data_IF_899500938185
#
_entry.id   IF_899500938185
#
_cell.length_a   1.000
_cell.length_b   1.000
_cell.length_c   1.000
_cell.angle_alpha   90.00
_cell.angle_beta   90.00
_cell.angle_gamma   90.00
#
_symmetry.space_group_name_H-M   'P 1'
#
loop_
_entity.id
_entity.type
_entity.pdbx_description
1 polymer ?
#
# COMPACT_ATOMS: atom_id res chain seq x y z
N UNK A 1 18.63 -6.75 -27.23
CA UNK A 1 17.56 -7.71 -26.09
C UNK A 1 17.49 -6.54 -24.78
N UNK A 2 16.30 -5.92 -24.86
CA UNK A 2 15.72 -5.24 -23.96
C UNK A 2 14.84 -4.20 -23.99
N UNK A 3 13.85 -5.44 -24.22
CA UNK A 3 11.94 -5.00 -24.27
C UNK A 3 10.98 -5.86 -23.56
N UNK A 4 11.36 -6.66 -22.82
CA UNK A 4 10.43 -7.44 -21.72
C UNK A 4 10.42 -6.42 -21.07
N UNK A 5 9.64 -5.55 -20.44
CA UNK A 5 9.37 -5.15 -19.64
C UNK A 5 8.33 -6.24 -19.11
N UNK A 6 8.72 -7.27 -18.63
CA UNK A 6 8.52 -7.91 -17.48
C UNK A 6 7.53 -7.66 -15.99
N UNK A 7 6.72 -6.75 -16.27
CA UNK A 7 5.71 -6.42 -15.08
C UNK A 7 5.21 -7.14 -14.62
N UNK A 8 5.68 -8.10 -13.07
CA UNK A 8 5.07 -8.88 -12.81
C UNK A 8 5.27 -10.03 -12.43
N UNK A 9 6.81 -10.33 -13.58
CA UNK A 9 6.97 -11.86 -13.05
C UNK A 9 8.24 -11.66 -11.82
N UNK A 10 7.25 -11.80 -10.77
CA UNK A 10 7.82 -12.44 -9.94
C UNK A 10 7.70 -14.38 -10.01
N UNK A 11 8.42 -14.42 -11.28
CA UNK A 11 8.62 -15.50 -11.69
C UNK A 11 10.35 -16.33 -11.96
N UNK A 12 10.45 -15.94 -11.16
CA UNK A 12 12.30 -16.57 -11.46
C UNK A 12 12.49 -17.68 -10.97
N UNK A 13 13.07 -18.31 -11.54
CA UNK A 13 13.37 -20.26 -11.29
C UNK A 13 13.69 -20.19 -9.73
N UNK A 14 13.69 -21.51 -9.21
CA UNK A 14 13.64 -21.53 -8.12
C UNK A 14 15.12 -21.57 -7.57
N UNK A 15 15.43 -20.54 -6.33
CA UNK A 15 16.49 -20.87 -5.50
C UNK A 15 17.61 -19.24 -6.24
N UNK A 16 16.79 -18.19 -6.62
CA UNK A 16 17.70 -17.16 -6.82
C UNK A 16 16.78 -15.94 -6.50
N UNK A 17 17.11 -15.98 -4.98
CA UNK A 17 17.17 -15.29 -3.93
C UNK A 17 17.78 -13.77 -4.01
N UNK A 18 18.61 -13.50 -4.90
CA UNK A 18 19.51 -12.02 -4.81
C UNK A 18 18.90 -10.96 -5.46
N UNK A 19 18.51 -9.84 -4.79
CA UNK A 19 17.16 -8.85 -4.97
C UNK A 19 16.00 -8.93 -4.33
N UNK A 20 15.25 -9.65 -3.62
CA UNK A 20 14.36 -10.18 -3.20
C UNK A 20 14.51 -9.49 -1.83
N UNK A 21 13.31 -9.13 -1.03
CA UNK A 21 13.45 -8.82 -0.17
C UNK A 21 12.15 -9.31 0.87
N UNK A 22 11.76 -9.45 2.20
CA UNK A 22 10.66 -10.44 3.08
C UNK A 22 9.54 -8.93 2.53
N UNK A 23 8.63 -9.23 2.29
CA UNK A 23 7.57 -8.08 1.89
C UNK A 23 6.23 -8.23 3.01
N UNK A 24 6.15 -6.70 3.62
CA UNK A 24 4.64 -6.66 4.45
C UNK A 24 3.59 -6.15 2.86
N UNK A 25 3.05 -7.09 2.88
CA UNK A 25 1.84 -6.86 2.16
C UNK A 25 0.49 -5.51 2.60
N UNK A 26 0.61 -5.58 3.99
CA UNK A 26 0.38 -4.08 4.11
C UNK A 26 1.26 -3.54 4.99
N UNK A 27 1.48 -1.98 4.54
CA UNK A 27 2.46 -1.30 5.19
C UNK A 27 2.14 -1.39 6.59
N UNK A 28 3.41 -1.26 7.63
CA UNK A 28 3.48 -0.56 8.97
C UNK A 28 2.71 0.79 9.27
N UNK A 29 3.47 1.90 8.57
CA UNK A 29 3.26 3.47 8.23
C UNK A 29 1.54 2.86 8.28
N UNK A 30 1.15 2.44 7.03
CA UNK A 30 -0.50 2.82 7.01
C UNK A 30 -1.75 2.16 8.14
N UNK A 31 -0.55 1.58 9.32
CA UNK A 31 -1.79 1.26 11.00
C UNK A 31 -1.63 2.79 11.68
N UNK A 32 -0.19 3.15 11.54
CA UNK A 32 0.44 4.35 11.92
C UNK A 32 -0.43 5.54 11.60
N UNK A 33 -1.10 5.60 10.37
CA UNK A 33 -1.50 6.72 9.96
C UNK A 33 -2.80 6.63 10.05
N UNK A 34 -3.38 5.01 9.83
CA UNK A 34 -4.84 5.04 11.25
C UNK A 34 -5.18 5.23 11.97
N UNK A 35 -4.14 5.39 12.84
CA UNK A 35 -4.25 5.55 14.28
C UNK A 35 -4.17 7.12 14.12
N UNK A 36 -3.50 8.00 13.77
CA UNK A 36 -3.55 9.41 13.95
C UNK A 36 -4.51 9.84 13.30
N UNK A 37 -5.67 9.37 12.02
CA UNK A 37 -6.74 9.95 11.48
C UNK A 37 -8.16 9.45 12.03
N UNK A 38 -7.78 8.32 12.34
CA UNK A 38 -8.82 8.05 13.91
C UNK A 38 -8.85 8.85 15.09
N UNK A 39 -7.93 9.31 15.64
CA UNK A 39 -7.80 10.31 16.40
C UNK A 39 -8.79 11.76 16.23
N UNK A 40 -7.92 12.36 15.30
CA UNK A 40 -7.90 13.62 14.02
C UNK A 40 -9.77 13.75 13.65
N UNK A 41 -10.28 12.33 13.72
CA UNK A 41 -11.49 12.19 12.86
C UNK A 41 -11.62 12.59 11.80
N UNK A 42 -10.35 12.49 10.82
CA UNK A 42 -10.11 12.65 9.39
C UNK A 42 -9.92 11.30 8.35
N UNK A 43 -9.38 11.51 7.13
CA UNK A 43 -9.47 10.38 6.66
C UNK A 43 -8.28 10.64 5.69
N UNK A 44 -7.54 9.42 4.93
CA UNK A 44 -6.32 9.88 4.51
C UNK A 44 -6.43 11.33 3.49
N UNK A 45 -7.25 11.00 2.77
CA UNK A 45 -7.60 12.26 1.49
C UNK A 45 -7.88 13.87 2.84
N UNK A 46 -7.30 13.94 4.02
CA UNK A 46 -7.93 14.92 5.02
C UNK A 46 -9.18 15.82 5.18
N UNK A 47 -9.85 14.81 4.40
CA UNK A 47 -11.85 14.84 4.72
C UNK A 47 -12.13 13.84 5.94
N UNK A 48 -13.69 14.71 6.30
CA UNK A 48 -13.90 14.52 7.45
C UNK A 48 -14.42 12.64 7.52
N UNK A 49 -14.07 12.55 8.41
CA UNK A 49 -14.95 10.24 8.49
C UNK A 49 -16.74 10.74 9.11
N UNK A 50 -17.30 9.85 8.48
CA UNK A 50 -18.35 9.34 8.81
C UNK A 50 -18.46 9.17 10.20
N UNK A 51 -17.69 8.85 10.86
CA UNK A 51 -17.46 8.66 12.35
C UNK A 51 -16.31 9.81 13.23
N UNK A 52 -17.13 10.20 14.51
CA UNK A 52 -16.60 11.16 15.43
C UNK A 52 -14.67 10.30 15.80
N UNK A 53 -14.20 11.38 16.10
CA UNK A 53 -13.00 11.32 16.34
C UNK A 53 -12.73 10.33 17.97
N UNK A 54 -12.19 9.22 17.86
CA UNK A 54 -11.62 8.41 18.65
C UNK A 54 -10.90 9.12 19.77
N UNK A 55 -11.80 9.27 21.03
CA UNK A 55 -10.30 9.22 22.45
C UNK A 55 -9.24 9.00 22.13
N UNK A 56 -8.35 9.46 22.42
CA UNK A 56 -6.60 9.11 22.35
C UNK A 56 -6.60 8.32 23.07
N UNK A 57 -6.95 7.92 24.42
CA UNK A 57 -6.99 6.83 25.08
C UNK A 57 -7.18 5.61 24.71
N UNK A 58 -8.05 5.17 23.73
CA UNK A 58 -8.22 4.42 23.01
C UNK A 58 -6.80 3.52 22.70
N UNK A 59 -5.64 4.43 21.96
CA UNK A 59 -4.95 4.32 20.91
C UNK A 59 -3.62 4.24 22.54
N UNK A 60 -3.74 4.94 23.08
CA UNK A 60 -2.15 5.37 23.94
C UNK A 60 -2.84 4.81 25.45
N UNK A 61 -3.74 4.12 25.76
CA UNK A 61 -4.07 3.14 27.07
C UNK A 61 -4.53 2.02 26.81
N UNK A 62 -5.56 1.87 26.57
CA UNK A 62 -6.65 0.85 26.17
C UNK A 62 -5.65 0.12 25.60
N UNK A 63 -4.98 0.14 24.42
CA UNK A 63 -4.13 -0.71 23.59
C UNK A 63 -3.06 -1.53 23.91
N UNK A 64 -2.59 -0.74 24.88
CA UNK A 64 -1.42 -1.86 25.85
C UNK A 64 -1.93 -2.31 26.95
N UNK A 65 -2.70 -2.51 26.93
CA UNK A 65 -3.89 -3.15 27.98
C UNK A 65 -3.99 -4.85 27.80
N UNK A 66 -3.69 -5.91 28.71
CA UNK A 66 -3.73 -7.34 28.60
C UNK A 66 -5.65 -7.49 27.85
N UNK A 67 -5.56 -8.19 26.68
CA UNK A 67 -6.74 -8.82 26.33
C UNK A 67 -6.95 -9.95 27.00
N UNK A 68 -8.02 -10.48 28.00
CA UNK A 68 -8.68 -12.01 28.61
C UNK A 68 -8.90 -12.85 27.76
N UNK A 69 -8.34 -14.26 27.93
CA UNK A 69 -8.94 -15.74 26.57
C UNK A 69 -8.92 -15.37 25.63
N UNK A 70 -8.05 -14.99 24.90
CA UNK A 70 -7.51 -14.73 23.43
C UNK A 70 -7.36 -15.92 22.92
N UNK A 71 -7.02 -16.08 21.47
CA UNK A 71 -6.73 -16.93 20.74
C UNK A 71 -4.81 -16.43 20.96
N UNK A 72 -4.10 -17.38 20.94
CA UNK A 72 -2.47 -17.29 20.62
C UNK A 72 -2.44 -16.59 19.25
N UNK A 73 -1.42 -15.47 19.06
CA UNK A 73 -1.08 -15.31 17.98
C UNK A 73 0.66 -14.90 18.26
N UNK A 74 1.70 -15.27 16.75
CA UNK A 74 2.93 -15.02 17.52
C UNK A 74 3.06 -15.65 18.75
N UNK A 75 4.21 -14.73 19.38
CA UNK A 75 4.62 -15.31 21.08
C UNK A 75 3.91 -14.89 21.72
N UNK A 76 2.48 -15.44 21.53
CA UNK A 76 1.57 -15.12 22.48
C UNK A 76 1.28 -13.66 22.87
N UNK A 77 1.19 -12.68 22.02
CA UNK A 77 0.96 -11.36 22.18
C UNK A 77 -0.61 -11.21 22.75
N UNK A 78 -0.49 -10.51 23.52
CA UNK A 78 -2.12 -10.12 24.40
C UNK A 78 -2.68 -8.45 24.81
N UNK A 79 -1.52 -7.81 24.36
CA UNK A 79 -1.94 -6.20 24.11
C UNK A 79 -2.44 -6.35 22.30
N UNK A 80 -3.84 -5.68 22.66
CA UNK A 80 -4.57 -4.97 21.36
C UNK A 80 -2.94 -4.62 20.43
N UNK A 81 -2.52 -3.44 20.55
CA UNK A 81 -1.85 -3.16 19.40
C UNK A 81 -0.65 -4.14 19.15
N UNK A 82 0.14 -4.47 19.73
CA UNK A 82 0.82 -5.72 19.59
C UNK A 82 0.39 -7.05 18.46
N UNK A 83 -0.93 -7.05 18.76
CA UNK A 83 -1.61 -8.20 18.21
C UNK A 83 -1.73 -7.23 16.74
N UNK A 84 -2.43 -6.07 16.35
CA UNK A 84 -2.26 -5.52 15.04
C UNK A 84 -1.17 -5.43 14.00
N UNK A 85 -0.27 -5.35 15.13
CA UNK A 85 1.33 -5.37 14.11
C UNK A 85 1.75 -6.66 14.30
N UNK A 86 1.31 -7.97 14.62
CA UNK A 86 1.73 -8.93 14.64
C UNK A 86 0.94 -9.56 13.28
N UNK A 87 -0.11 -9.32 12.93
CA UNK A 87 -0.84 -9.88 12.03
C UNK A 87 -0.49 -9.37 10.77
N UNK A 88 -0.06 -7.91 10.61
CA UNK A 88 0.72 -7.49 9.51
C UNK A 88 2.90 -8.66 8.96
N UNK A 89 2.66 -8.72 9.82
CA UNK A 89 3.88 -9.90 9.59
C UNK A 89 4.86 -9.65 10.99
N UNK A 90 5.10 -10.98 11.18
CA UNK A 90 6.17 -10.99 12.53
C UNK A 90 6.81 -12.02 12.65
N UNK A 91 8.29 -12.06 12.88
CA UNK A 91 9.34 -13.46 13.15
C UNK A 91 8.42 -14.39 13.44
N UNK A 92 7.59 -14.06 13.81
CA UNK A 92 6.73 -15.19 15.10
C UNK A 92 5.65 -15.61 14.68
N UNK A 93 5.25 -14.75 13.11
CA UNK A 93 3.59 -14.63 12.22
C UNK A 93 4.42 -14.56 11.16
N UNK A 94 4.49 -15.40 10.33
CA UNK A 94 5.39 -15.37 8.96
C UNK A 94 4.52 -15.57 7.73
N UNK A 95 3.44 -15.69 8.06
CA UNK A 95 2.10 -16.59 6.90
C UNK A 95 1.89 -15.37 6.05
N UNK A 96 1.68 -14.29 6.71
CA UNK A 96 1.51 -12.89 6.17
C UNK A 96 2.37 -12.81 4.51
N UNK A 97 3.41 -13.16 4.83
CA UNK A 97 5.39 -12.53 3.87
C UNK A 97 4.86 -12.93 2.86
N UNK A 98 5.30 -12.02 2.27
CA UNK A 98 5.60 -12.83 0.37
C UNK A 98 6.96 -12.23 0.02
N UNK A 99 8.01 -12.93 -1.05
CA UNK A 99 9.12 -12.26 -1.30
C UNK A 99 8.66 -11.30 -2.45
N UNK A 100 8.88 -10.10 -2.37
CA UNK A 100 9.18 -8.91 -3.76
C UNK A 100 10.34 -8.31 -4.12
N UNK A 101 10.35 -8.17 -5.04
CA UNK A 101 11.90 -7.61 -5.18
C UNK A 101 11.99 -5.99 -4.90
N UNK A 102 13.42 -5.91 -4.34
CA UNK A 102 13.86 -4.60 -3.47
C UNK A 102 13.47 -3.26 -4.20
N UNK A 103 13.50 -3.06 -4.84
CA UNK A 103 13.00 -1.61 -5.94
C UNK A 103 11.07 -1.82 -5.82
N UNK A 104 10.36 -2.44 -6.11
CA UNK A 104 9.33 -2.33 -6.20
C UNK A 104 8.40 -2.15 -4.52
N UNK A 105 9.10 -3.11 -3.73
CA UNK A 105 8.97 -2.62 -2.17
C UNK A 105 9.05 -1.62 -2.06
N UNK A 106 10.43 -0.91 -2.17
CA UNK A 106 10.74 0.75 -1.92
C UNK A 106 9.64 1.67 -2.30
N UNK A 107 9.51 0.97 -3.96
CA UNK A 107 8.05 2.06 -3.73
C UNK A 107 7.21 2.05 -3.64
N UNK A 108 6.27 0.71 -3.40
CA UNK A 108 5.47 0.44 -2.61
C UNK A 108 5.28 1.13 -1.13
N UNK A 109 6.40 0.82 -0.21
CA UNK A 109 6.48 1.89 0.85
C UNK A 109 6.77 3.25 0.95
N UNK A 110 7.27 4.06 -0.54
CA UNK A 110 7.16 5.48 -0.67
C UNK A 110 5.60 5.41 -1.08
N UNK A 111 5.04 4.93 -1.70
CA UNK A 111 3.13 4.93 -1.92
C UNK A 111 2.32 4.94 -0.59
N UNK A 112 2.50 4.15 0.21
CA UNK A 112 1.73 3.77 1.34
C UNK A 112 1.96 5.17 2.61
N UNK A 113 3.12 5.60 2.13
CA UNK A 113 3.30 6.29 2.96
C UNK A 113 3.02 7.64 2.72
N UNK A 114 2.64 8.31 1.32
CA UNK A 114 2.33 9.09 0.86
C UNK A 114 3.17 9.85 0.35
N UNK A 115 4.45 9.73 0.22
CA UNK A 115 6.10 10.33 -0.16
C UNK A 115 5.82 10.63 -1.65
N UNK A 116 6.96 10.85 -2.11
CA UNK A 116 7.46 10.80 -3.39
C UNK A 116 7.66 9.52 -3.82
N UNK A 117 7.02 9.34 -5.03
CA UNK A 117 7.32 7.92 -5.52
C UNK A 117 8.61 8.19 -6.68
N UNK A 118 9.35 9.28 -6.80
CA UNK A 118 10.74 9.28 -7.27
C UNK A 118 11.40 10.33 -7.59
N UNK A 119 12.27 11.29 -7.38
CA UNK A 119 13.29 12.33 -7.19
C UNK A 119 12.84 12.74 -8.52
N UNK A 120 12.08 14.40 -8.43
CA UNK A 120 11.86 14.92 -9.57
C UNK A 120 13.34 15.24 -10.20
N UNK A 121 13.76 16.21 -9.77
CA UNK A 121 15.35 16.16 -10.59
C UNK A 121 16.54 14.85 -11.14
N UNK A 122 16.00 13.74 -11.07
CA UNK A 122 16.42 12.84 -10.97
C UNK A 122 15.82 12.22 -12.49
N UNK A 123 14.19 12.26 -12.12
CA UNK A 123 13.33 11.97 -13.74
C UNK A 123 13.56 12.94 -14.42
N UNK A 124 13.37 14.51 -14.22
CA UNK A 124 14.11 15.70 -15.30
C UNK A 124 15.64 15.13 -15.98
N UNK A 125 16.61 14.54 -15.32
CA UNK A 125 17.58 14.04 -15.98
C UNK A 125 17.87 12.72 -16.31
N UNK A 126 16.66 11.52 -16.53
CA UNK A 126 16.63 10.71 -17.33
C UNK A 126 15.54 10.81 -18.17
N UNK A 127 14.95 11.89 -18.10
CA UNK A 127 14.26 11.72 -19.21
C UNK A 127 14.59 12.21 -20.66
N UNK A 128 15.88 12.74 -20.84
CA UNK A 128 16.32 12.70 -22.18
C UNK A 128 17.69 11.92 -22.28
N UNK A 129 18.49 11.64 -21.34
CA UNK A 129 19.84 11.34 -20.63
C UNK A 129 20.07 9.93 -20.95
N UNK A 130 19.11 9.33 -19.90
CA UNK A 130 18.78 7.73 -19.50
C UNK A 130 17.42 7.79 -19.41
N UNK A 131 17.09 7.63 -20.58
CA UNK A 131 15.36 6.56 -20.90
C UNK A 131 15.21 5.53 -20.70
N UNK A 132 15.70 4.64 -20.09
CA UNK A 132 15.61 3.41 -19.82
C UNK A 132 15.24 3.50 -18.11
N UNK A 133 16.14 4.34 -17.44
CA UNK A 133 15.97 4.42 -15.79
C UNK A 133 14.42 5.22 -15.71
N UNK A 134 14.07 6.34 -16.27
CA UNK A 134 12.83 6.96 -16.84
C UNK A 134 11.42 5.97 -16.87
N UNK A 135 12.10 5.14 -18.08
CA UNK A 135 10.97 4.14 -17.78
C UNK A 135 10.43 3.56 -16.94
N UNK A 136 11.47 2.83 -16.75
CA UNK A 136 11.33 1.29 -15.59
C UNK A 136 11.52 2.41 -13.94
N UNK A 137 11.66 3.59 -13.87
CA UNK A 137 10.88 4.26 -12.69
C UNK A 137 8.93 4.24 -12.52
N UNK A 138 8.51 4.69 -13.99
CA UNK A 138 7.03 4.86 -14.41
C UNK A 138 6.69 3.11 -14.28
N UNK A 139 7.59 2.25 -14.72
CA UNK A 139 6.99 1.16 -14.60
C UNK A 139 6.80 0.32 -13.47
N UNK A 140 7.83 0.53 -12.02
CA UNK A 140 7.93 0.42 -10.55
C UNK A 140 6.51 0.59 -10.01
N UNK A 141 6.36 1.98 -10.17
CA UNK A 141 4.99 2.94 -9.74
C UNK A 141 4.00 2.09 -10.42
N UNK A 142 3.61 1.62 -11.85
CA UNK A 142 2.96 1.19 -12.37
C UNK A 142 2.64 -0.46 -11.60
N UNK A 143 3.58 -1.12 -11.44
CA UNK A 143 3.83 -2.44 -10.78
C UNK A 143 3.35 -2.23 -9.29
N UNK A 144 3.21 -1.18 -8.64
CA UNK A 144 2.76 -1.43 -7.24
C UNK A 144 1.23 -1.96 -6.90
N UNK A 145 0.28 -1.39 -7.64
CA UNK A 145 -0.90 -1.81 -8.12
C UNK A 145 -1.00 -3.00 -9.07
N UNK A 146 -0.10 -3.63 -10.14
CA UNK A 146 -0.32 -4.26 -10.21
C UNK A 146 0.06 -5.70 -9.39
N UNK A 147 1.11 -5.74 -8.25
CA UNK A 147 1.84 -6.36 -7.51
C UNK A 147 0.38 -6.62 -6.92
N UNK A 148 -0.02 -5.64 -6.07
CA UNK A 148 -1.34 -5.67 -4.99
C UNK A 148 -2.43 -6.33 -5.55
N UNK A 149 -3.02 -6.54 -7.02
CA UNK A 149 -3.81 -6.90 -7.61
C UNK A 149 -3.48 -8.61 -8.01
N UNK A 150 -1.90 -8.86 -7.84
CA UNK A 150 -1.43 -10.35 -8.18
C UNK A 150 -2.40 -11.53 -7.58
N UNK A 151 -3.20 -12.17 -7.74
CA UNK A 151 -3.52 -13.13 -6.76
C UNK A 151 -3.46 -13.66 -5.53
N UNK A 152 -2.44 -14.39 -5.58
CA UNK A 152 -1.46 -14.76 -4.63
C UNK A 152 -1.78 -13.28 -3.39
N UNK A 153 -0.93 -12.24 -3.61
CA UNK A 153 -1.35 -11.13 -3.16
C UNK A 153 -1.89 -10.06 -2.30
N UNK A 154 -3.01 -10.53 -3.42
CA UNK A 154 -4.64 -9.92 -2.96
C UNK A 154 -5.08 -10.75 -2.16
N UNK A 155 -4.95 -12.16 -2.52
CA UNK A 155 -5.21 -13.61 -0.91
C UNK A 155 -4.93 -13.05 0.12
N UNK A 156 -3.56 -13.01 0.33
CA UNK A 156 -3.43 -12.62 1.73
C UNK A 156 -2.90 -11.17 1.81
N UNK A 157 -3.76 -10.29 1.05
CA UNK A 157 -3.71 -8.69 1.48
C UNK A 157 -5.08 -8.86 2.24
N UNK A 158 -6.25 -9.58 1.44
CA UNK A 158 -7.79 -10.13 2.32
C UNK A 158 -7.43 -10.45 3.64
N UNK A 159 -6.64 -11.53 3.76
CA UNK A 159 -6.40 -12.14 4.72
C UNK A 159 -5.85 -11.60 5.82
N UNK A 160 -5.37 -10.70 5.78
CA UNK A 160 -4.36 -9.58 6.65
C UNK A 160 -5.23 -8.50 6.96
N UNK A 161 -6.59 -8.17 6.29
CA UNK A 161 -6.99 -7.48 6.45
C UNK A 161 -8.79 -8.05 7.58
N UNK A 162 -8.66 -8.82 7.02
CA UNK A 162 -9.95 -10.25 7.90
C UNK A 162 -9.07 -10.10 9.11
N UNK A 163 -8.14 -10.31 9.66
CA UNK A 163 -7.18 -10.44 10.70
C UNK A 163 -7.03 -9.22 11.44
N UNK A 164 -6.60 -8.08 10.99
CA UNK A 164 -7.01 -7.02 11.62
C UNK A 164 -8.07 -6.32 12.05
N UNK A 165 -9.31 -6.76 11.17
CA UNK A 165 -10.42 -6.40 11.76
C UNK A 165 -11.50 -7.23 13.06
N UNK A 166 -10.47 -8.54 12.88
CA UNK A 166 -10.84 -9.40 14.41
C UNK A 166 -9.69 -8.78 15.35
N UNK A 167 -9.07 -8.69 15.19
CA UNK A 167 -7.86 -7.73 16.36
C UNK A 167 -8.55 -6.34 16.95
N UNK A 168 -9.52 -5.54 15.92
CA UNK A 168 -9.60 -4.25 16.12
C UNK A 168 -10.92 -4.52 16.93
N UNK A 169 -11.72 -5.50 16.64
CA UNK A 169 -13.34 -5.75 17.28
C UNK A 169 -12.85 -6.15 18.67
N UNK A 170 -11.46 -6.73 18.81
CA UNK A 170 -10.67 -7.26 20.23
C UNK A 170 -10.67 -6.11 21.20
N UNK A 171 -10.30 -4.94 20.45
CA UNK A 171 -9.58 -4.11 20.93
C UNK A 171 -10.58 -3.18 21.23
N UNK A 172 -12.12 -2.85 20.58
CA UNK A 172 -13.07 -2.32 21.23
C UNK A 172 -13.73 -2.54 22.00
N UNK A 173 -14.06 -4.33 22.19
CA UNK A 173 -14.53 -4.80 23.20
C UNK A 173 -13.78 -4.33 24.63
N UNK A 174 -12.51 -4.53 24.86
CA UNK A 174 -11.75 -4.43 25.79
C UNK A 174 -12.14 -2.81 26.32
N UNK A 175 -11.90 -1.85 25.76
CA UNK A 175 -11.74 -0.37 25.69
C UNK A 175 -13.75 -0.16 26.03
N UNK A 176 -14.52 -0.56 25.63
CA UNK A 176 -15.86 -0.94 26.05
C UNK A 176 -16.48 -1.24 27.56
N UNK A 177 -15.17 -2.55 27.59
CA UNK A 177 -15.55 -2.89 28.91
C UNK A 177 -14.55 -1.94 29.79
N UNK A 178 -13.43 -1.30 29.90
CA UNK A 178 -12.72 -0.29 30.80
C UNK A 178 -13.88 1.10 30.85
N UNK A 179 -13.94 1.31 29.27
CA UNK A 179 -14.81 2.88 29.70
C UNK A 179 -16.75 2.58 29.37
N UNK A 180 -17.47 2.30 30.36
CA UNK A 180 -18.89 1.41 30.16
C UNK A 180 -20.13 2.56 29.68
N UNK A 181 -19.00 3.92 29.90
CA UNK A 181 -19.72 5.57 30.28
C UNK A 181 -19.18 6.30 28.34
N UNK A 182 -18.22 5.87 28.00
CA UNK A 182 -17.52 6.18 26.91
C UNK A 182 -18.33 5.95 25.46
N UNK A 183 -18.29 7.06 24.54
CA UNK A 183 -18.76 6.87 23.25
C UNK A 183 -18.35 5.91 22.43
N UNK A 184 -19.20 4.84 21.89
CA UNK A 184 -18.47 3.61 21.34
C UNK A 184 -17.54 3.80 19.95
N UNK A 185 -16.29 3.70 19.53
CA UNK A 185 -15.36 3.90 18.55
C UNK A 185 -15.72 3.44 17.58
N UNK A 186 -16.28 2.68 17.09
CA UNK A 186 -16.66 1.79 15.82
C UNK A 186 -15.51 1.97 15.12
N UNK A 187 -14.42 1.15 15.40
CA UNK A 187 -13.05 1.20 14.82
C UNK A 187 -13.27 0.20 14.01
N UNK A 188 -13.88 -0.78 13.91
CA UNK A 188 -13.83 -1.48 12.33
C UNK A 188 -14.91 -0.52 11.61
N UNK A 189 -15.52 -0.39 11.71
CA UNK A 189 -16.11 0.56 10.19
C UNK A 189 -15.64 2.08 10.29
N UNK A 190 -14.55 2.54 11.15
CA UNK A 190 -14.10 3.43 10.86
C UNK A 190 -12.86 2.73 9.81
N UNK A 191 -12.27 1.87 10.02
CA UNK A 191 -11.09 1.05 9.54
C UNK A 191 -11.79 0.69 8.19
N UNK A 192 -13.04 0.24 7.86
CA UNK A 192 -13.22 -0.35 6.33
C UNK A 192 -13.77 1.11 5.76
N UNK A 193 -14.06 2.06 6.08
CA UNK A 193 -14.07 3.76 5.37
C UNK A 193 -12.73 4.24 5.22
N UNK A 194 -11.47 3.89 6.07
CA UNK A 194 -10.40 4.48 6.15
C UNK A 194 -9.62 4.05 5.18
N UNK A 195 -9.41 2.33 5.08
CA UNK A 195 -9.28 1.66 4.18
C UNK A 195 -9.49 1.89 2.43
N UNK A 196 -10.61 2.07 2.50
CA UNK A 196 -11.38 2.18 0.99
C UNK A 196 -10.91 3.71 0.63
N UNK A 197 -10.50 4.81 1.30
CA UNK A 197 -9.76 6.00 1.15
C UNK A 197 -8.93 5.83 0.71
N UNK A 198 -7.71 5.12 1.59
CA UNK A 198 -6.21 4.57 1.09
C UNK A 198 -6.38 4.36 0.26
N UNK A 199 -6.66 2.62 0.04
CA UNK A 199 -6.80 2.46 -1.08
C UNK A 199 -6.88 3.19 -2.63
N UNK A 200 -7.84 4.21 -2.24
CA UNK A 200 -8.31 4.81 -3.60
C UNK A 200 -7.69 5.46 -3.84
N UNK A 201 -6.56 6.54 -2.30
CA UNK A 201 -5.73 7.77 -2.63
C UNK A 201 -4.38 7.35 -3.10
N UNK A 202 -4.13 5.98 -2.75
CA UNK A 202 -2.77 4.97 -3.22
C UNK A 202 -2.84 5.14 -5.13
N UNK A 203 -4.30 4.66 -5.40
CA UNK A 203 -4.50 4.61 -6.63
C UNK A 203 -4.65 5.61 -7.79
N UNK A 204 -4.93 6.97 -7.17
CA UNK A 204 -5.25 8.21 -7.70
C UNK A 204 -3.47 8.53 -7.79
N UNK A 205 -2.50 8.64 -6.71
CA UNK A 205 -1.65 9.28 -6.85
C UNK A 205 -0.63 8.24 -7.81
N UNK A 206 -0.88 6.71 -7.67
CA UNK A 206 -0.08 6.30 -8.83
C UNK A 206 -0.51 7.02 -10.61
N UNK A 207 -2.06 6.65 -10.86
CA UNK A 207 -2.10 7.67 -11.96
C UNK A 207 -1.70 9.01 -12.10
N UNK A 208 -1.55 9.89 -11.27
CA UNK A 208 -1.35 11.21 -11.40
C UNK A 208 0.08 10.95 -11.62
N UNK A 209 0.72 10.27 -11.29
CA UNK A 209 2.20 10.43 -11.35
C UNK A 209 2.92 9.84 -12.24
N UNK A 210 2.12 8.89 -13.14
CA UNK A 210 2.18 8.45 -14.36
C UNK A 210 1.67 9.31 -15.44
N UNK A 211 0.55 10.07 -15.67
CA UNK A 211 0.13 10.93 -16.77
C UNK A 211 1.18 11.94 -16.54
N UNK A 212 1.77 12.84 -15.18
CA UNK A 212 2.51 13.63 -15.14
C UNK A 212 3.58 13.67 -16.02
N UNK A 213 4.77 11.93 -15.75
CA UNK A 213 5.95 11.88 -16.13
C UNK A 213 5.35 11.30 -17.47
N UNK A 214 4.48 10.46 -18.30
CA UNK A 214 4.24 10.45 -19.49
C UNK A 214 4.03 11.55 -20.74
N UNK A 215 3.85 12.45 -19.78
CA UNK A 215 3.41 13.71 -20.32
C UNK A 215 4.58 14.72 -20.91
N UNK A 216 5.38 14.77 -19.51
CA UNK A 216 6.92 15.07 -19.50
C UNK A 216 7.33 14.58 -20.85
N UNK A 217 7.75 13.15 -20.73
CA UNK A 217 8.15 12.42 -21.25
C UNK A 217 8.04 12.60 -22.90
N UNK A 218 6.56 12.66 -23.25
CA UNK A 218 6.62 13.01 -25.03
C UNK A 218 6.71 14.56 -25.31
N UNK A 219 6.36 15.15 -24.13
CA UNK A 219 7.03 16.51 -24.40
C UNK A 219 8.65 16.78 -24.94
N UNK A 220 9.14 15.75 -24.28
CA UNK A 220 11.12 15.94 -23.91
C UNK A 220 11.06 15.38 -25.20
N UNK A 221 10.70 14.14 -25.68
CA UNK A 221 10.51 13.13 -26.99
C UNK A 221 10.23 13.93 -28.54
N UNK A 222 8.91 14.48 -28.62
CA UNK A 222 8.59 15.15 -29.50
C UNK A 222 9.54 15.78 -30.54
N UNK A 223 10.85 16.61 -30.45
CA UNK A 223 11.96 17.02 -31.18
C UNK A 223 12.75 16.05 -31.81
N UNK A 224 12.70 14.99 -30.82
CA UNK A 224 13.65 13.80 -31.32
C UNK A 224 13.44 12.72 -32.51
N UNK A 225 12.53 13.07 -32.99
CA UNK A 225 11.98 12.14 -33.87
C UNK A 225 12.79 11.46 -35.14
N UNK A 226 14.41 11.93 -34.97
CA UNK A 226 15.42 11.00 -35.88
C UNK A 226 16.31 10.32 -34.69
N UNK A 227 16.29 10.31 -33.87
CA UNK A 227 17.04 9.61 -32.14
C UNK A 227 16.48 7.87 -32.54
N UNK A 228 17.47 7.16 -32.60
CA UNK A 228 17.12 5.88 -32.84
C UNK A 228 16.23 4.89 -31.91
N UNK A 229 16.04 5.09 -30.80
CA UNK A 229 15.19 5.30 -29.56
C UNK A 229 13.79 5.84 -29.30
N UNK A 230 13.64 6.68 -30.70
CA UNK A 230 12.37 7.87 -30.51
C UNK A 230 11.46 6.70 -30.56
N UNK A 231 10.74 5.61 -30.93
CA UNK A 231 9.63 5.49 -31.27
C UNK A 231 9.48 3.86 -30.28
N UNK A 232 10.85 3.77 -29.42
CA UNK A 232 10.66 2.88 -28.15
C UNK A 232 10.57 3.64 -27.30
N UNK A 233 10.50 4.68 -27.29
CA UNK A 233 10.63 5.63 -25.91
C UNK A 233 9.05 5.98 -25.56
N UNK A 234 8.43 6.51 -26.72
CA UNK A 234 7.14 7.03 -27.19
C UNK A 234 5.87 5.70 -27.07
N UNK A 235 6.03 4.98 -27.34
CA UNK A 235 5.62 3.88 -27.87
C UNK A 235 5.37 3.48 -26.03
N UNK A 236 6.57 2.97 -25.56
CA UNK A 236 6.79 2.41 -23.87
C UNK A 236 5.55 3.81 -22.86
N UNK A 237 5.58 5.12 -23.01
CA UNK A 237 5.41 5.76 -22.71
C UNK A 237 3.55 5.77 -23.18
N UNK A 238 3.09 5.24 -24.15
CA UNK A 238 1.86 5.32 -24.88
C UNK A 238 0.94 4.05 -23.76
N UNK A 239 1.90 3.43 -23.69
CA UNK A 239 1.53 2.04 -23.14
C UNK A 239 1.40 1.91 -22.04
N UNK A 240 2.64 2.97 -21.00
CA UNK A 240 2.16 3.25 -19.94
C UNK A 240 1.01 4.14 -19.22
N UNK A 241 0.83 5.03 -19.87
CA UNK A 241 -0.50 6.02 -19.74
C UNK A 241 -1.90 4.97 -20.15
N UNK A 242 -1.64 4.17 -21.02
CA UNK A 242 -3.09 3.14 -21.33
C UNK A 242 -2.83 2.21 -20.01
N UNK A 243 -2.10 1.81 -19.54
CA UNK A 243 -2.21 1.17 -18.15
C UNK A 243 -2.75 1.46 -17.27
N UNK A 244 -2.33 2.75 -17.12
CA UNK A 244 -2.23 3.75 -15.95
C UNK A 244 -4.36 4.09 -15.53
N UNK A 245 -4.71 4.41 -16.81
CA UNK A 245 -6.00 4.82 -17.13
C UNK A 245 -7.40 4.11 -16.34
N UNK A 246 -7.16 3.27 -15.76
CA UNK A 246 -7.92 2.06 -15.26
C UNK A 246 -7.60 1.48 -14.06
N UNK A 247 -6.27 2.29 -13.70
CA UNK A 247 -5.38 1.10 -12.56
C UNK A 247 -5.88 1.40 -11.09
N UNK A 248 -6.34 0.42 -10.04
CA UNK A 248 -7.07 0.93 -9.38
C UNK A 248 -6.82 -0.96 -8.43
N UNK A 249 -6.32 -0.48 -7.00
CA UNK A 249 -6.56 -1.74 -6.24
C UNK A 249 -7.71 -2.52 -6.78
N UNK A 250 -7.80 -3.82 -6.30
CA UNK A 250 -9.08 -4.63 -6.36
C UNK A 250 -8.98 -5.03 -5.18
N UNK A 251 -10.30 -4.36 -5.05
CA UNK A 251 -10.78 -4.81 -3.06
C UNK A 251 -12.56 -5.58 -3.05
N UNK A 252 -12.43 -6.42 -4.27
CA UNK A 252 -14.08 -7.67 -4.22
C UNK A 252 -13.45 -8.51 -3.58
N UNK A 253 -12.31 -8.93 -2.93
CA UNK A 253 -11.92 -9.90 -1.78
C UNK A 253 -11.71 -8.99 -0.29
N UNK A 254 -11.74 -7.80 -0.18
CA UNK A 254 -11.07 -7.47 0.69
C UNK A 254 -12.27 -7.46 2.09
N UNK A 255 -12.78 -7.32 2.85
CA UNK A 255 -14.04 -7.41 3.87
C UNK A 255 -14.13 -6.16 4.31
N UNK A 256 -15.49 -5.39 4.09
CA UNK A 256 -15.79 -4.11 4.53
C UNK A 256 -15.84 -3.23 3.07
N UNK A 257 -15.29 -3.52 2.10
CA UNK A 257 -14.97 -2.45 0.83
C UNK A 257 -16.41 -3.17 0.25
N UNK A 258 -17.07 -1.90 -0.05
CA UNK A 258 -18.46 -1.68 -0.84
C UNK A 258 -17.50 -1.65 -2.31
N UNK A 259 -18.69 -2.46 -3.31
CA UNK A 259 -18.19 -1.92 -4.87
C UNK A 259 -18.72 -0.88 -5.14
#
# INVERSE_FOLDING_TARGET
MCFDAAIGQIARPPGDNRGLVTEHIFEKQAVLNFIKTTISGLLPDERISTFPGIDPSFWTTTAFHQLQNVAPIGDHEVAPIRRIFTVLGADNYRAPFVLAGEKLNGVKSSLWGYNELADENAMHGWVLNDPESFLNQIRYVVGTIRYLNHDTVNRHLAGIITNLRAELTLAEALYRSEHPTAAIPNVVARFDEWAYVHFRTISINVQDFVFTWVGVGLRAWETRTNHPNYLQVVNSLQVLAAAAGALAVNLDRVPGQLN
#
